data_IF_184995193957
#
_entry.id   IF_184995193957
#
_cell.length_a   1.000
_cell.length_b   1.000
_cell.length_c   1.000
_cell.angle_alpha   90.00
_cell.angle_beta   90.00
_cell.angle_gamma   90.00
#
_symmetry.space_group_name_H-M   'P 1'
#
loop_
_entity.id
_entity.type
_entity.pdbx_description
1 polymer ?
#
# COMPACT_ATOMS: atom_id res chain seq x y z
N UNK A 1 -8.19 -43.29 -65.83
CA UNK A 1 -8.57 -42.21 -65.18
C UNK A 1 -9.15 -42.02 -64.07
N UNK A 2 -7.92 -43.25 -63.44
CA UNK A 2 -7.88 -43.47 -61.78
C UNK A 2 -6.80 -42.32 -60.99
N UNK A 3 -5.90 -41.75 -61.40
CA UNK A 3 -4.37 -41.51 -61.19
C UNK A 3 -4.77 -39.83 -60.52
N UNK A 4 -6.07 -39.20 -61.63
CA UNK A 4 -5.64 -37.27 -60.55
C UNK A 4 -6.47 -37.40 -59.35
N UNK A 5 -7.34 -38.59 -58.78
CA UNK A 5 -7.89 -38.43 -57.38
C UNK A 5 -7.20 -38.55 -56.68
N UNK A 6 -6.21 -39.65 -56.69
CA UNK A 6 -5.19 -39.94 -56.00
C UNK A 6 -4.31 -38.89 -54.93
N UNK A 7 -3.93 -37.98 -56.35
CA UNK A 7 -2.96 -36.87 -56.42
C UNK A 7 -4.02 -35.80 -55.26
N UNK A 8 -4.83 -35.72 -55.58
CA UNK A 8 -5.83 -34.51 -55.21
C UNK A 8 -6.32 -35.28 -53.36
N UNK A 9 -6.67 -36.42 -53.38
CA UNK A 9 -6.45 -36.65 -52.01
C UNK A 9 -5.38 -36.73 -51.13
N UNK A 10 -3.88 -36.83 -51.48
CA UNK A 10 -2.86 -36.94 -50.91
C UNK A 10 -2.39 -35.22 -50.34
N UNK A 11 -3.26 -34.14 -51.78
CA UNK A 11 -2.51 -33.13 -51.41
C UNK A 11 -4.14 -32.37 -50.39
N UNK A 12 -5.16 -32.91 -50.69
CA UNK A 12 -5.70 -32.57 -49.08
C UNK A 12 -5.23 -33.15 -47.76
N UNK A 13 -4.73 -34.24 -47.99
CA UNK A 13 -4.21 -35.19 -46.44
C UNK A 13 -2.65 -33.89 -46.04
N UNK A 14 -2.15 -33.91 -47.05
CA UNK A 14 -0.57 -33.20 -46.69
C UNK A 14 -1.14 -31.40 -45.93
N UNK A 15 -2.29 -31.05 -46.58
CA UNK A 15 -2.47 -29.83 -46.42
C UNK A 15 -3.12 -30.24 -45.18
N UNK A 16 -4.27 -30.84 -44.64
CA UNK A 16 -4.92 -31.48 -43.44
C UNK A 16 -3.82 -31.24 -42.24
N UNK A 17 -2.70 -31.96 -42.73
CA UNK A 17 -1.26 -32.40 -41.97
C UNK A 17 -0.72 -31.01 -41.30
N UNK A 18 -0.87 -29.97 -42.71
CA UNK A 18 0.17 -28.57 -42.55
C UNK A 18 -0.78 -27.79 -41.31
N UNK A 19 -1.96 -28.03 -41.78
CA UNK A 19 -3.04 -27.40 -40.95
C UNK A 19 -2.94 -27.58 -39.41
N UNK A 20 -2.95 -28.98 -38.90
CA UNK A 20 -2.99 -29.70 -37.91
C UNK A 20 -1.51 -28.69 -37.27
N UNK A 21 -0.41 -29.11 -37.92
CA UNK A 21 0.96 -28.74 -37.68
C UNK A 21 0.92 -26.91 -37.28
N UNK A 22 -0.13 -25.73 -37.82
CA UNK A 22 0.18 -25.04 -38.15
C UNK A 22 -0.56 -24.62 -36.24
N UNK A 23 -1.73 -25.14 -36.42
CA UNK A 23 -2.80 -25.17 -35.02
C UNK A 23 -1.69 -25.70 -33.55
N UNK A 24 -1.26 -26.55 -34.13
CA UNK A 24 -0.02 -26.85 -32.92
C UNK A 24 0.85 -25.80 -32.39
N UNK A 25 1.67 -25.13 -33.58
CA UNK A 25 2.34 -24.11 -34.03
C UNK A 25 2.22 -23.31 -33.08
N UNK A 26 0.46 -22.78 -33.10
CA UNK A 26 -0.76 -21.53 -32.53
C UNK A 26 -0.40 -21.79 -31.17
N UNK A 27 -0.98 -22.96 -31.21
CA UNK A 27 -1.01 -23.29 -29.67
C UNK A 27 -0.17 -23.35 -28.53
N UNK A 28 1.09 -24.01 -29.47
CA UNK A 28 2.38 -23.18 -28.45
C UNK A 28 2.56 -22.20 -28.02
N UNK A 29 2.63 -21.74 -29.48
CA UNK A 29 3.01 -20.13 -29.60
C UNK A 29 2.33 -19.39 -28.64
N UNK A 30 0.70 -19.55 -28.07
CA UNK A 30 0.00 -19.06 -27.08
C UNK A 30 0.00 -19.32 -25.79
N UNK A 31 1.11 -20.47 -25.43
CA UNK A 31 1.60 -20.94 -24.27
C UNK A 31 2.96 -20.39 -23.78
N UNK A 32 3.39 -20.10 -25.39
CA UNK A 32 5.06 -19.08 -24.92
C UNK A 32 4.29 -17.96 -24.85
N UNK A 33 5.00 -16.92 -23.93
CA UNK A 33 4.55 -15.39 -23.42
C UNK A 33 5.38 -14.55 -24.32
N UNK A 34 5.35 -14.50 -25.96
CA UNK A 34 5.90 -13.93 -27.42
C UNK A 34 4.72 -13.48 -28.00
N UNK A 35 3.68 -12.52 -27.28
CA UNK A 35 3.82 -11.44 -27.90
C UNK A 35 3.77 -9.90 -27.06
N UNK A 36 4.32 -9.28 -25.92
CA UNK A 36 4.49 -8.01 -25.88
C UNK A 36 5.77 -7.87 -26.20
N UNK A 37 6.79 -8.08 -26.53
CA UNK A 37 7.99 -7.27 -26.89
C UNK A 37 8.26 -7.33 -28.17
N UNK A 38 7.38 -7.67 -28.90
CA UNK A 38 7.76 -7.06 -29.98
C UNK A 38 7.12 -5.57 -30.99
N UNK A 39 6.18 -4.83 -29.72
CA UNK A 39 5.94 -3.61 -29.72
C UNK A 39 6.52 -2.19 -29.46
N UNK A 40 7.50 -2.96 -28.75
CA UNK A 40 8.63 -1.65 -27.96
C UNK A 40 10.02 -1.83 -29.01
N UNK A 41 9.69 -2.42 -30.54
CA UNK A 41 10.99 -2.07 -31.04
C UNK A 41 11.16 -0.71 -32.39
N UNK A 42 11.28 0.25 -31.87
CA UNK A 42 11.83 1.54 -32.20
C UNK A 42 11.55 1.88 -33.76
N UNK A 43 11.40 3.08 -33.81
CA UNK A 43 10.64 4.34 -34.39
C UNK A 43 10.95 4.97 -35.96
N UNK A 44 11.77 3.67 -36.35
CA UNK A 44 12.73 4.44 -37.70
C UNK A 44 12.26 4.46 -38.81
N UNK A 45 10.54 4.05 -39.25
CA UNK A 45 9.65 4.17 -40.55
C UNK A 45 9.11 5.00 -40.37
N UNK A 46 9.42 6.54 -40.05
CA UNK A 46 8.33 7.71 -40.90
C UNK A 46 9.65 8.55 -40.38
N UNK A 47 9.97 9.14 -41.82
CA UNK A 47 10.63 10.66 -41.58
C UNK A 47 11.98 11.00 -41.49
N UNK A 48 12.80 9.71 -42.32
CA UNK A 48 13.90 10.99 -43.00
C UNK A 48 13.69 11.46 -43.51
N UNK A 49 13.08 13.42 -43.56
CA UNK A 49 13.78 14.52 -44.33
C UNK A 49 13.69 15.72 -43.88
N UNK A 50 15.35 16.16 -44.24
CA UNK A 50 15.48 17.45 -44.34
C UNK A 50 16.67 17.80 -43.11
N UNK A 51 17.99 17.48 -44.34
CA UNK A 51 19.10 18.75 -43.85
C UNK A 51 19.91 18.97 -42.50
N UNK A 52 21.22 17.83 -41.79
CA UNK A 52 22.38 18.75 -42.78
C UNK A 52 22.92 19.72 -42.18
N UNK A 53 24.00 20.21 -40.86
CA UNK A 53 25.48 20.25 -40.95
C UNK A 53 26.37 19.97 -39.74
N UNK A 54 27.31 19.39 -39.52
CA UNK A 54 28.39 19.31 -38.23
C UNK A 54 28.98 20.83 -38.47
N UNK A 55 30.05 21.02 -37.77
CA UNK A 55 30.88 20.35 -36.35
C UNK A 55 31.00 21.28 -35.35
N UNK A 56 32.17 20.24 -34.53
CA UNK A 56 33.22 21.03 -33.93
C UNK A 56 33.71 21.74 -32.57
N UNK A 57 33.63 21.77 -31.57
CA UNK A 57 34.24 21.11 -30.45
C UNK A 57 35.13 22.54 -29.51
N UNK A 58 36.15 22.29 -28.60
CA UNK A 58 35.92 21.37 -26.94
C UNK A 58 36.52 22.48 -25.85
N UNK A 59 36.33 22.23 -25.08
CA UNK A 59 37.28 22.02 -23.52
C UNK A 59 38.13 23.39 -22.83
N UNK A 60 38.14 23.40 -21.93
CA UNK A 60 38.79 23.65 -21.07
C UNK A 60 38.68 23.35 -19.11
N UNK A 61 39.14 22.92 -18.39
CA UNK A 61 39.70 22.57 -17.08
C UNK A 61 40.86 23.31 -16.66
N UNK A 62 41.82 23.40 -15.80
CA UNK A 62 41.34 23.24 -15.01
C UNK A 62 41.81 24.12 -13.26
N UNK A 63 41.51 22.95 -11.64
CA UNK A 63 42.07 23.60 -10.64
C UNK A 63 43.53 24.36 -9.94
N UNK A 64 44.32 24.50 -9.16
CA UNK A 64 43.62 24.29 -7.95
C UNK A 64 44.65 25.39 -6.87
N UNK A 65 43.93 25.24 -5.35
CA UNK A 65 44.92 25.45 -4.64
C UNK A 65 44.36 25.79 -3.23
N UNK A 66 44.82 24.58 -2.16
CA UNK A 66 45.05 24.95 -0.43
C UNK A 66 46.23 25.56 0.05
N UNK A 67 46.67 25.98 1.25
CA UNK A 67 47.13 25.09 2.19
C UNK A 67 46.60 24.87 3.28
N UNK A 68 47.09 23.79 3.64
CA UNK A 68 46.97 23.53 5.57
C UNK A 68 47.31 24.18 6.33
N UNK A 69 47.37 24.44 7.62
CA UNK A 69 48.02 23.98 9.15
C UNK A 69 47.31 23.09 10.14
N UNK A 70 48.00 22.49 10.99
CA UNK A 70 48.15 21.44 11.77
C UNK A 70 48.23 21.87 12.98
N UNK A 71 47.33 21.21 13.55
CA UNK A 71 47.60 20.59 15.20
C UNK A 71 46.56 20.09 15.64
N UNK A 72 47.09 18.63 16.26
CA UNK A 72 46.41 17.20 17.09
C UNK A 72 47.48 17.86 18.31
N UNK A 73 47.34 16.57 19.26
CA UNK A 73 46.29 16.06 19.71
C UNK A 73 45.30 16.27 21.37
N UNK A 74 44.69 15.73 21.70
CA UNK A 74 44.27 15.41 23.01
C UNK A 74 43.13 14.71 23.46
N UNK A 75 43.19 13.58 23.84
CA UNK A 75 42.55 12.28 25.03
C UNK A 75 40.83 13.08 24.96
N UNK A 76 39.55 11.64 24.27
CA UNK A 76 38.79 11.06 24.71
C UNK A 76 37.83 11.79 25.86
N UNK A 77 36.43 11.60 24.86
CA UNK A 77 35.41 11.43 26.01
C UNK A 77 34.37 11.35 24.58
N UNK A 78 34.19 10.10 24.02
CA UNK A 78 32.52 10.00 23.47
C UNK A 78 31.37 10.00 24.53
N UNK A 79 30.32 10.81 24.42
CA UNK A 79 29.56 11.09 24.83
C UNK A 79 28.69 10.44 23.97
N UNK A 80 27.75 8.85 24.65
CA UNK A 80 26.22 8.58 24.78
C UNK A 80 25.94 9.57 24.23
N UNK A 81 24.99 9.17 23.48
CA UNK A 81 23.42 9.55 22.80
C UNK A 81 22.82 9.77 24.09
N UNK A 82 22.85 11.24 24.23
CA UNK A 82 21.65 11.80 25.67
C UNK A 82 20.33 11.61 25.06
N UNK A 83 19.33 11.28 25.52
CA UNK A 83 17.76 11.15 25.22
C UNK A 83 17.85 12.65 25.29
N UNK A 84 16.95 13.76 23.85
CA UNK A 84 16.85 15.21 24.08
C UNK A 84 15.49 14.96 25.71
N UNK A 85 16.12 16.04 26.72
CA UNK A 85 15.26 16.50 27.26
C UNK A 85 13.78 17.10 27.26
N UNK A 86 12.47 16.50 28.06
CA UNK A 86 11.26 17.00 27.56
C UNK A 86 11.18 17.99 28.55
N UNK A 87 11.52 19.03 27.43
CA UNK A 87 10.98 20.64 27.57
C UNK A 87 10.91 21.53 26.89
N UNK A 88 11.55 20.76 25.05
CA UNK A 88 11.01 21.98 23.74
C UNK A 88 10.14 21.36 22.77
N UNK A 89 9.22 20.15 23.71
CA UNK A 89 8.41 19.71 22.61
C UNK A 89 7.12 20.48 22.61
N UNK A 90 7.30 22.01 22.89
CA UNK A 90 5.69 22.82 22.54
C UNK A 90 6.33 23.73 21.52
N UNK A 91 7.00 23.74 21.14
CA UNK A 91 7.83 24.57 19.23
C UNK A 91 7.42 23.21 18.47
N UNK A 92 6.07 24.17 17.62
CA UNK A 92 5.32 23.87 16.62
C UNK A 92 5.85 22.70 15.91
N UNK A 93 5.58 21.46 15.74
CA UNK A 93 5.53 20.09 15.28
C UNK A 93 5.69 20.48 13.70
N UNK A 94 4.50 21.23 13.12
CA UNK A 94 4.22 21.14 12.11
C UNK A 94 5.27 22.26 11.13
N UNK A 95 6.43 22.59 12.07
CA UNK A 95 7.42 23.75 11.32
C UNK A 95 8.51 23.29 11.43
N UNK A 96 8.62 21.91 11.79
CA UNK A 96 10.09 21.28 11.77
C UNK A 96 10.49 20.58 10.22
N UNK A 97 11.85 20.88 10.21
CA UNK A 97 12.39 19.99 9.00
C UNK A 97 12.27 18.82 9.80
N UNK A 98 12.40 17.93 8.69
CA UNK A 98 13.05 16.30 9.07
C UNK A 98 14.35 16.02 8.03
N UNK A 99 15.26 15.54 9.03
CA UNK A 99 16.78 15.00 8.19
C UNK A 99 16.39 13.37 8.04
N UNK A 100 16.56 13.30 6.57
CA UNK A 100 16.66 11.66 6.48
C UNK A 100 17.61 11.23 6.96
N UNK A 101 18.10 10.33 7.50
CA UNK A 101 18.97 9.44 8.46
C UNK A 101 19.91 8.56 7.03
N UNK A 102 21.20 8.58 6.70
CA UNK A 102 21.65 8.10 5.74
C UNK A 102 22.06 7.01 6.36
N UNK A 103 21.01 5.22 5.36
CA UNK A 103 21.55 4.16 5.39
C UNK A 103 22.56 3.86 5.35
N UNK A 104 22.99 3.40 6.31
CA UNK A 104 24.70 3.12 6.32
C UNK A 104 24.11 1.22 6.14
N UNK A 105 23.29 0.66 6.54
CA UNK A 105 22.92 -0.43 6.51
C UNK A 105 23.58 -1.61 5.64
N UNK A 106 24.57 -2.77 5.61
CA UNK A 106 25.26 -3.72 4.73
C UNK A 106 24.12 -4.69 4.34
N UNK A 107 23.01 -4.37 3.37
CA UNK A 107 22.53 -5.73 2.46
C UNK A 107 23.12 -6.45 2.22
N UNK A 108 24.00 -6.42 1.74
CA UNK A 108 24.77 -7.38 1.35
C UNK A 108 26.09 -7.88 1.38
N UNK A 109 26.52 -8.91 1.80
CA UNK A 109 27.54 -9.90 1.97
C UNK A 109 28.34 -10.42 1.10
N UNK A 110 29.90 -10.50 -0.06
CA UNK A 110 30.56 -11.56 -0.93
C UNK A 110 30.55 -12.55 0.29
N UNK A 111 30.22 -14.02 -0.51
CA UNK A 111 30.66 -14.70 0.27
C UNK A 111 32.60 -15.62 -0.11
N UNK A 112 32.82 -16.40 0.18
CA UNK A 112 34.11 -16.86 -0.03
C UNK A 112 34.11 -17.14 -1.73
N UNK A 113 32.87 -17.62 -1.97
CA UNK A 113 33.24 -17.71 -3.48
C UNK A 113 32.74 -17.04 -4.35
N UNK A 114 32.90 -15.78 -3.81
CA UNK A 114 32.42 -14.11 -4.70
C UNK A 114 30.97 -14.30 -5.14
N UNK A 115 29.95 -14.76 -4.73
CA UNK A 115 28.29 -14.44 -4.76
C UNK A 115 28.01 -13.54 -3.86
N UNK A 116 26.90 -12.94 -4.30
CA UNK A 116 26.66 -11.52 -2.82
C UNK A 116 25.56 -12.35 -2.56
N UNK A 117 25.50 -12.01 -1.58
CA UNK A 117 24.28 -12.83 -0.71
C UNK A 117 23.86 -11.43 -0.12
N UNK A 118 22.44 -11.17 0.35
CA UNK A 118 21.74 -10.72 0.86
C UNK A 118 21.55 -11.13 2.25
N UNK A 119 21.67 -10.39 3.79
CA UNK A 119 21.71 -10.57 4.69
C UNK A 119 20.69 -9.91 5.74
N UNK A 120 19.96 -11.00 5.84
CA UNK A 120 18.48 -10.20 6.31
C UNK A 120 18.76 -10.66 7.75
N UNK A 121 18.65 -9.63 8.78
CA UNK A 121 18.76 -9.81 9.73
C UNK A 121 18.42 -11.15 10.70
N UNK A 122 19.57 -11.36 11.27
CA UNK A 122 19.10 -12.98 12.54
C UNK A 122 20.31 -12.40 13.40
N UNK A 123 19.26 -12.12 14.83
CA UNK A 123 19.92 -11.97 15.98
C UNK A 123 20.40 -11.12 16.46
N UNK A 124 20.37 -10.56 17.73
CA UNK A 124 20.79 -9.20 18.47
C UNK A 124 22.93 -9.64 19.38
N UNK A 125 22.93 -8.70 19.25
CA UNK A 125 24.48 -8.23 20.19
C UNK A 125 25.67 -9.20 20.31
N UNK A 126 26.62 -8.38 19.20
CA UNK A 126 28.15 -7.85 20.36
C UNK A 126 29.15 -7.35 19.70
N UNK A 127 29.48 -6.08 19.73
CA UNK A 127 31.35 -5.37 19.12
C UNK A 127 31.82 -5.74 17.55
N UNK A 128 32.57 -4.31 17.42
CA UNK A 128 32.77 -4.72 16.16
C UNK A 128 34.69 -4.69 16.12
N UNK A 129 35.17 -4.89 14.96
CA UNK A 129 36.00 -4.51 14.57
C UNK A 129 36.27 -3.16 13.01
N UNK A 130 36.49 -2.07 13.14
CA UNK A 130 37.23 -0.98 12.21
C UNK A 130 37.88 -1.51 10.84
N UNK A 131 37.53 -0.40 10.41
CA UNK A 131 37.80 -0.36 8.70
C UNK A 131 37.10 0.96 8.02
N UNK A 132 37.65 2.10 7.57
CA UNK A 132 37.48 2.94 6.79
C UNK A 132 38.47 2.60 5.20
N UNK A 133 38.06 3.26 4.01
CA UNK A 133 37.49 4.45 3.39
C UNK A 133 36.40 4.05 2.78
N UNK A 134 35.79 5.04 1.96
CA UNK A 134 35.31 5.43 0.42
C UNK A 134 33.94 5.50 0.40
N UNK A 135 33.67 7.04 -0.04
CA UNK A 135 32.17 7.78 -0.47
C UNK A 135 31.53 6.61 -1.87
N UNK A 136 30.33 6.47 -1.26
CA UNK A 136 29.44 5.87 -1.75
C UNK A 136 27.45 6.11 -1.80
N UNK A 137 27.04 6.56 -2.52
CA UNK A 137 25.94 7.50 -2.98
C UNK A 137 24.96 6.14 -2.72
N UNK A 138 23.86 6.53 -1.87
CA UNK A 138 23.03 5.05 -1.52
C UNK A 138 21.47 5.81 -0.74
N UNK A 139 20.39 5.52 -1.52
CA UNK A 139 19.20 6.08 -1.15
C UNK A 139 18.17 5.93 0.47
N UNK A 140 17.29 6.41 0.16
CA UNK A 140 16.03 6.55 1.26
C UNK A 140 14.79 6.87 0.89
N UNK A 141 14.08 6.44 1.54
CA UNK A 141 12.57 6.39 1.54
C UNK A 141 11.31 6.58 2.43
N UNK A 142 10.62 7.34 1.71
CA UNK A 142 9.48 7.93 2.62
C UNK A 142 8.52 7.46 1.97
N UNK A 143 6.97 7.19 3.27
CA UNK A 143 5.79 6.89 2.91
C UNK A 143 4.68 7.94 3.44
N UNK A 144 4.08 8.05 2.94
CA UNK A 144 3.20 9.61 3.23
C UNK A 144 1.76 8.82 3.55
N UNK A 145 0.92 9.46 3.82
CA UNK A 145 -0.67 9.33 4.79
C UNK A 145 -1.62 10.20 4.81
N UNK A 146 -2.46 10.56 4.73
CA UNK A 146 -3.61 11.58 5.40
C UNK A 146 -4.29 10.40 6.34
N UNK A 147 -4.60 11.14 7.47
CA UNK A 147 -5.47 10.36 8.64
C UNK A 147 -6.52 11.39 8.85
N UNK A 148 -7.80 10.57 9.44
CA UNK A 148 -9.15 10.63 10.05
C UNK A 148 -9.24 10.42 11.36
N UNK A 149 -9.61 9.71 11.54
CA UNK A 149 -9.64 8.50 12.49
C UNK A 149 -9.44 7.38 12.96
N UNK A 150 -8.52 6.86 11.42
CA UNK A 150 -7.68 5.20 11.27
C UNK A 150 -6.98 5.00 12.31
N UNK A 151 -6.74 5.14 13.68
CA UNK A 151 -5.47 5.88 14.32
C UNK A 151 -4.96 4.07 14.44
N UNK A 152 -6.07 2.76 14.28
CA UNK A 152 -5.36 1.54 15.05
C UNK A 152 -4.74 1.21 13.71
N UNK A 153 -5.18 1.81 12.07
CA UNK A 153 -4.69 0.84 11.05
C UNK A 153 -3.57 1.80 10.60
N UNK A 154 -3.39 2.85 11.15
CA UNK A 154 -1.93 3.66 11.11
C UNK A 154 -1.14 2.78 12.19
N UNK A 155 -1.34 2.80 13.35
CA UNK A 155 -0.49 2.06 13.99
C UNK A 155 -0.09 0.51 13.50
N UNK A 156 -0.78 -0.30 13.09
CA UNK A 156 -0.46 -1.30 12.52
C UNK A 156 0.55 -1.11 11.04
N UNK A 157 0.28 -0.31 10.57
CA UNK A 157 1.52 0.73 9.48
C UNK A 157 3.02 0.77 10.02
N UNK A 158 3.09 1.40 11.10
CA UNK A 158 3.99 2.18 11.78
C UNK A 158 4.72 0.53 11.77
N UNK A 159 4.26 -0.33 12.72
CA UNK A 159 4.23 -1.75 13.35
C UNK A 159 5.11 -2.20 11.94
N UNK A 160 4.13 -2.71 10.91
CA UNK A 160 4.59 -3.63 9.69
C UNK A 160 6.07 -2.38 9.14
N UNK A 161 6.07 -1.36 8.88
CA UNK A 161 6.60 -0.89 8.13
C UNK A 161 7.88 -0.10 8.49
N UNK A 162 7.93 0.10 9.61
CA UNK A 162 8.63 0.94 10.86
C UNK A 162 10.52 0.44 10.61
N UNK A 163 10.64 -0.82 9.88
CA UNK A 163 11.97 -0.78 10.18
C UNK A 163 12.98 -0.73 8.24
N UNK A 164 11.91 -0.37 7.79
CA UNK A 164 12.17 -0.36 6.08
C UNK A 164 11.83 1.21 5.83
N UNK A 165 10.79 1.79 6.22
CA UNK A 165 10.36 3.30 5.68
C UNK A 165 11.69 4.52 6.55
N UNK A 166 11.85 5.09 5.73
CA UNK A 166 12.92 6.20 6.91
C UNK A 166 12.14 7.29 7.74
N UNK A 167 11.12 7.87 6.92
CA UNK A 167 10.43 8.74 7.11
C UNK A 167 8.65 8.16 6.57
N UNK A 168 8.15 8.55 7.91
CA UNK A 168 6.56 8.43 7.81
C UNK A 168 6.25 10.70 7.54
N UNK A 169 5.36 10.79 6.87
CA UNK A 169 4.80 12.11 6.23
C UNK A 169 3.29 11.72 6.96
N UNK A 170 2.85 12.58 7.84
CA UNK A 170 1.28 12.12 8.22
C UNK A 170 0.99 13.48 8.10
N UNK A 171 -0.47 13.77 7.28
CA UNK A 171 -0.77 14.97 7.52
C UNK A 171 -2.00 14.79 8.32
N UNK A 172 -2.74 16.01 9.00
CA UNK A 172 -4.10 15.68 9.64
C UNK A 172 -4.66 17.74 9.38
N UNK A 173 -5.62 17.41 9.53
CA UNK A 173 -6.40 18.36 9.40
C UNK A 173 -7.12 18.62 10.66
N UNK A 174 -8.08 19.94 11.13
CA UNK A 174 -8.59 20.77 12.27
C UNK A 174 -9.73 20.73 11.50
N UNK A 175 -10.06 20.16 10.31
CA UNK A 175 -11.45 19.91 9.35
C UNK A 175 -11.74 18.52 9.03
N UNK A 176 -13.41 18.21 9.18
CA UNK A 176 -13.99 17.15 8.90
C UNK A 176 -13.69 17.31 7.48
N UNK A 177 -13.70 15.75 6.30
CA UNK A 177 -13.62 16.02 5.05
C UNK A 177 -15.24 16.92 4.72
N UNK A 178 -16.17 17.25 4.99
CA UNK A 178 -17.60 17.98 5.08
C UNK A 178 -16.87 19.67 5.42
N UNK A 179 -15.77 20.07 5.97
CA UNK A 179 -15.07 21.12 6.23
C UNK A 179 -16.02 21.26 8.06
N UNK A 180 -16.40 20.38 8.84
CA UNK A 180 -16.13 21.00 10.13
C UNK A 180 -15.21 20.71 10.88
N UNK A 181 -15.18 21.82 11.65
CA UNK A 181 -14.15 21.80 12.75
C UNK A 181 -13.64 20.35 13.50
N UNK A 182 -13.34 19.96 13.69
CA UNK A 182 -12.10 18.36 14.10
C UNK A 182 -11.28 18.68 14.93
N UNK A 183 -11.33 17.48 16.16
CA UNK A 183 -10.40 17.36 17.44
C UNK A 183 -8.89 17.07 16.81
N UNK A 184 -7.65 17.86 16.93
CA UNK A 184 -6.56 17.20 16.21
C UNK A 184 -6.02 15.98 16.92
N UNK A 185 -6.47 14.81 17.14
CA UNK A 185 -6.29 13.74 18.24
C UNK A 185 -4.74 12.83 17.52
N UNK A 186 -4.47 12.90 16.23
CA UNK A 186 -3.27 12.64 15.90
C UNK A 186 -1.70 12.88 16.61
N UNK A 187 -2.21 14.77 16.74
CA UNK A 187 -0.91 15.60 17.37
C UNK A 187 -1.21 15.39 18.81
N UNK A 188 -2.53 14.94 19.37
CA UNK A 188 -2.49 14.44 21.03
C UNK A 188 -1.85 13.37 21.11
N UNK A 189 -1.97 12.41 20.18
CA UNK A 189 -1.60 10.63 20.53
C UNK A 189 0.39 10.83 20.06
N UNK A 190 1.22 11.94 19.44
CA UNK A 190 2.19 12.40 19.36
C UNK A 190 2.49 12.92 20.27
N UNK A 191 2.10 13.77 21.22
CA UNK A 191 2.41 14.63 22.37
C UNK A 191 2.41 13.84 23.89
N UNK A 192 1.22 12.96 23.79
CA UNK A 192 0.92 11.93 25.02
C UNK A 192 1.54 10.60 25.41
N UNK A 193 2.55 10.25 24.20
CA UNK A 193 3.27 9.30 24.07
C UNK A 193 3.28 8.37 23.84
N UNK A 194 1.95 7.99 23.11
CA UNK A 194 1.16 7.41 22.27
C UNK A 194 2.08 6.49 21.09
N UNK A 195 2.77 6.98 20.29
CA UNK A 195 3.90 6.90 19.35
C UNK A 195 5.33 7.54 19.43
N UNK A 196 5.44 6.84 20.57
CA UNK A 196 7.04 7.62 21.38
C UNK A 196 7.62 6.66 20.23
N UNK A 197 7.76 5.74 20.15
CA UNK A 197 8.30 4.39 19.76
C UNK A 197 8.67 4.54 18.30
N UNK A 198 7.99 5.25 17.49
CA UNK A 198 8.35 5.77 16.27
C UNK A 198 8.08 6.97 15.68
N UNK A 199 7.96 7.62 16.69
CA UNK A 199 7.64 9.27 16.39
C UNK A 199 9.47 9.78 15.84
N UNK A 200 10.23 9.70 16.11
CA UNK A 200 11.53 9.74 16.05
C UNK A 200 11.86 9.62 14.13
N UNK A 201 10.64 9.14 13.23
CA UNK A 201 10.39 9.40 12.11
C UNK A 201 9.08 9.31 11.61
N UNK A 202 8.42 10.18 12.53
CA UNK A 202 6.89 10.61 11.79
C UNK A 202 7.53 12.37 11.77
N UNK A 203 7.10 12.78 10.46
CA UNK A 203 6.98 14.53 10.00
C UNK A 203 5.79 14.73 10.04
N UNK A 204 4.74 15.38 10.70
CA UNK A 204 4.01 16.19 11.40
C UNK A 204 3.50 17.12 10.16
N UNK A 205 2.67 17.11 9.48
CA UNK A 205 1.99 18.08 8.60
C UNK A 205 0.76 18.12 8.73
N UNK A 206 0.60 19.68 9.47
CA UNK A 206 -0.61 20.58 10.03
C UNK A 206 -1.24 21.25 8.40
N UNK A 207 -2.73 20.86 8.24
CA UNK A 207 -3.29 21.34 7.28
C UNK A 207 -4.54 22.29 8.36
N UNK A 208 -4.19 23.71 8.78
CA UNK A 208 -4.86 24.48 9.63
C UNK A 208 -6.39 25.38 8.68
N UNK A 209 -6.71 24.92 7.62
CA UNK A 209 -7.84 25.98 6.58
C UNK A 209 -8.55 24.62 5.58
N UNK A 210 -9.55 25.00 5.46
CA UNK A 210 -10.32 24.24 4.35
C UNK A 210 -9.71 24.62 2.79
N UNK A 211 -10.25 24.13 2.02
CA UNK A 211 -9.90 24.68 0.51
C UNK A 211 -11.15 25.37 0.41
N UNK A 212 -10.65 26.28 -0.69
CA UNK A 212 -12.16 27.25 -1.42
C UNK A 212 -12.60 26.18 -2.45
N UNK A 213 -14.12 26.17 -2.49
CA UNK A 213 -14.90 25.05 -3.54
C UNK A 213 -15.13 23.64 -2.36
N UNK A 214 -14.11 23.80 -1.39
CA UNK A 214 -13.94 22.27 -0.79
C UNK A 214 -15.55 22.09 0.00
N UNK A 215 -16.21 22.68 -0.04
CA UNK A 215 -17.46 22.70 0.97
C UNK A 215 -18.40 21.95 -0.41
N UNK A 216 -18.14 22.57 -1.47
CA UNK A 216 -19.22 22.36 -2.61
C UNK A 216 -18.96 21.34 -3.50
N UNK A 217 -17.53 20.95 -3.68
CA UNK A 217 -17.57 20.14 -4.13
C UNK A 217 -16.12 19.13 -3.43
N UNK A 218 -16.59 17.93 -3.05
CA UNK A 218 -15.51 17.38 -1.86
C UNK A 218 -14.36 16.78 -2.33
N UNK A 219 -14.14 16.71 -4.00
CA UNK A 219 -13.01 15.94 -3.94
C UNK A 219 -12.17 17.14 -4.11
N UNK A 220 -12.59 18.48 -4.25
CA UNK A 220 -11.57 19.38 -4.20
C UNK A 220 -10.66 19.35 -2.53
N UNK A 221 -11.25 19.29 -1.80
CA UNK A 221 -11.47 18.91 -0.29
C UNK A 221 -10.08 17.76 -0.16
N UNK A 222 -10.60 16.57 -0.83
CA UNK A 222 -9.74 15.38 -0.58
C UNK A 222 -8.58 15.52 -1.33
N UNK A 223 -8.20 15.97 -2.82
CA UNK A 223 -7.34 16.55 -3.47
C UNK A 223 -6.33 17.38 -2.93
N UNK A 224 -6.89 18.16 -2.65
CA UNK A 224 -5.76 19.53 -1.77
C UNK A 224 -5.34 18.93 -0.91
N UNK A 225 -5.82 17.87 0.31
CA UNK A 225 -5.27 17.75 1.38
C UNK A 225 -4.17 16.71 1.00
N UNK A 226 -4.14 16.05 -0.43
CA UNK A 226 -3.06 15.12 -0.48
C UNK A 226 -1.84 16.17 -1.48
N UNK A 227 -2.42 17.26 -2.31
CA UNK A 227 -1.68 18.06 -2.64
C UNK A 227 -0.76 18.27 -1.69
N UNK A 228 -1.41 19.06 -0.55
CA UNK A 228 -0.73 19.84 0.43
C UNK A 228 -0.25 18.96 1.20
N UNK A 229 -0.37 17.53 1.85
CA UNK A 229 0.64 16.65 2.36
C UNK A 229 2.07 16.51 1.59
N UNK A 230 1.84 16.13 0.02
CA UNK A 230 3.02 16.30 -0.53
C UNK A 230 3.56 17.37 -0.80
N UNK A 231 3.24 18.49 -1.41
CA UNK A 231 3.80 19.70 -1.34
C UNK A 231 4.71 20.14 0.02
N UNK A 232 3.87 20.47 0.71
CA UNK A 232 4.31 20.51 2.32
C UNK A 232 5.26 19.93 3.28
N UNK A 233 5.14 18.59 2.76
CA UNK A 233 5.59 17.65 3.65
C UNK A 233 6.91 16.85 2.95
N UNK A 234 7.33 16.97 1.66
CA UNK A 234 8.30 16.75 0.92
C UNK A 234 9.21 17.74 1.01
N UNK A 235 8.58 18.94 0.95
CA UNK A 235 9.44 20.13 0.92
C UNK A 235 10.16 20.70 2.37
N UNK A 236 10.15 19.87 3.46
CA UNK A 236 10.08 19.94 4.93
C UNK A 236 11.27 18.44 4.85
N UNK A 237 11.30 17.88 3.66
CA UNK A 237 12.44 16.60 3.91
C UNK A 237 13.59 16.97 3.28
N UNK A 238 14.94 16.86 4.43
CA UNK A 238 16.20 17.65 4.36
C UNK A 238 17.06 16.19 4.14
N UNK A 239 18.44 16.41 3.17
CA UNK A 239 18.76 15.24 2.29
C UNK A 239 18.00 14.49 1.52
N UNK A 240 16.94 14.39 1.28
CA UNK A 240 15.94 13.92 -0.18
C UNK A 240 16.87 13.87 -0.93
N UNK A 241 16.77 12.50 -1.77
CA UNK A 241 17.68 12.40 -3.25
C UNK A 241 16.37 12.12 -3.62
N UNK A 242 17.29 12.30 -5.25
CA UNK A 242 16.21 12.16 -6.78
C UNK A 242 16.32 10.50 -6.71
N UNK A 243 16.56 9.72 -6.71
CA UNK A 243 16.55 8.24 -6.26
C UNK A 243 15.77 7.67 -5.23
N UNK A 244 15.34 8.29 -4.33
CA UNK A 244 14.48 8.44 -3.09
C UNK A 244 12.98 7.92 -3.28
N UNK A 245 12.49 6.58 -2.57
CA UNK A 245 11.50 6.21 -2.96
C UNK A 245 10.23 6.82 -2.34
N UNK A 246 9.28 7.71 -2.66
CA UNK A 246 8.32 8.12 -2.12
C UNK A 246 7.13 7.11 -2.62
N UNK A 247 6.28 6.97 -1.70
CA UNK A 247 5.30 6.03 -1.56
C UNK A 247 4.03 7.22 -0.84
N UNK A 248 2.74 7.05 -1.59
CA UNK A 248 1.47 7.65 -1.07
C UNK A 248 0.57 7.10 -1.16
N UNK A 249 -0.35 6.53 0.38
CA UNK A 249 -1.04 5.64 0.03
C UNK A 249 -1.93 6.27 1.71
N UNK A 250 -3.72 6.07 1.23
CA UNK A 250 -4.23 5.61 2.61
C UNK A 250 -4.35 5.08 3.80
N UNK A 251 -5.07 5.62 5.07
CA UNK A 251 -4.39 4.92 6.36
C UNK A 251 -4.47 3.28 6.40
N UNK A 252 -5.78 3.00 5.42
CA UNK A 252 -6.14 1.41 5.38
C UNK A 252 -5.91 0.61 4.33
N UNK A 253 -4.92 1.14 3.37
CA UNK A 253 -3.72 1.00 2.15
C UNK A 253 -2.22 -0.08 2.87
N UNK A 254 -2.25 -1.09 3.58
CA UNK A 254 -1.09 -1.19 4.22
C UNK A 254 -0.07 -1.63 2.92
N UNK A 255 0.98 -1.43 2.28
CA UNK A 255 1.73 -1.98 1.83
C UNK A 255 2.47 -3.18 2.70
N UNK A 256 3.07 -4.30 1.72
CA UNK A 256 3.57 -5.44 2.70
C UNK A 256 5.00 -5.06 2.71
N UNK A 257 5.57 -4.76 3.91
CA UNK A 257 7.08 -4.72 3.90
C UNK A 257 8.05 -5.14 3.19
N UNK A 258 7.72 -6.58 2.72
CA UNK A 258 8.89 -7.02 1.32
C UNK A 258 8.75 -6.72 0.30
N UNK A 259 8.08 -6.28 0.06
CA UNK A 259 7.06 -5.07 -1.20
C UNK A 259 7.73 -3.81 -1.13
N UNK A 260 8.10 -3.58 -0.12
CA UNK A 260 8.63 -1.77 0.00
C UNK A 260 10.17 -2.09 0.21
N UNK A 261 10.52 -3.40 0.61
CA UNK A 261 11.97 -3.40 1.25
C UNK A 261 12.65 -3.74 -0.22
N UNK A 262 12.07 -4.60 -1.39
CA UNK A 262 12.40 -4.35 -2.79
C UNK A 262 12.50 -3.34 -3.34
N UNK A 263 11.70 -2.39 -3.05
CA UNK A 263 11.96 -0.86 -3.82
C UNK A 263 12.77 -0.59 -3.40
N UNK A 264 13.12 -0.33 -1.72
CA UNK A 264 14.27 0.39 -1.31
C UNK A 264 15.50 -0.11 -2.15
N UNK A 265 15.73 -1.55 -1.97
CA UNK A 265 16.64 -2.47 -2.34
C UNK A 265 17.43 -2.49 -3.90
N UNK A 266 16.66 -2.46 -4.17
CA UNK A 266 16.14 -2.90 -6.30
C UNK A 266 16.46 -1.75 -6.91
N UNK A 267 17.26 -1.23 -7.52
CA UNK A 267 17.40 -0.49 -8.65
C UNK A 267 16.92 -0.88 -10.40
N UNK A 268 16.28 -0.60 -11.04
CA UNK A 268 16.04 -0.73 -12.35
C UNK A 268 14.55 -1.04 -12.75
N UNK A 269 13.38 -0.77 -11.73
CA UNK A 269 12.19 -0.80 -11.94
C UNK A 269 11.53 -0.06 -12.91
N UNK A 270 10.81 0.36 -13.26
CA UNK A 270 9.86 1.13 -13.54
C UNK A 270 8.82 2.17 -13.39
N UNK A 271 8.60 3.55 -13.71
CA UNK A 271 7.82 3.81 -12.98
C UNK A 271 6.75 4.48 -13.63
N UNK A 272 5.54 4.70 -13.22
CA UNK A 272 5.41 4.70 -11.19
C UNK A 272 4.46 3.48 -11.22
N UNK A 273 4.83 2.72 -10.26
CA UNK A 273 4.39 1.83 -9.63
C UNK A 273 3.26 1.77 -8.77
N UNK A 274 2.65 0.58 -8.34
CA UNK A 274 1.30 0.31 -7.70
C UNK A 274 1.16 -0.82 -6.92
N UNK A 275 0.33 -1.31 -5.75
CA UNK A 275 0.24 -2.42 -5.00
C UNK A 275 -0.95 -3.25 -5.38
N UNK A 276 -0.93 -4.10 -5.63
CA UNK A 276 -1.94 -5.09 -5.45
C UNK A 276 -2.52 -5.79 -4.13
N UNK A 277 -3.51 -4.76 -3.50
CA UNK A 277 -3.54 -5.09 -2.43
C UNK A 277 -5.06 -6.46 -2.30
N UNK A 278 -4.89 -7.11 -0.98
CA UNK A 278 -6.43 -8.10 -0.67
C UNK A 278 -6.86 -7.31 -0.25
N UNK A 279 -8.27 -6.88 -0.85
CA UNK A 279 -9.77 -6.55 -0.05
C UNK A 279 -9.94 -7.02 1.04
N UNK A 280 -10.23 -6.40 2.03
CA UNK A 280 -11.08 -6.79 3.42
C UNK A 280 -12.34 -5.88 3.53
N UNK A 281 -13.28 -6.27 4.35
CA UNK A 281 -14.34 -5.22 4.76
C UNK A 281 -14.79 -5.39 6.02
N UNK A 282 -14.75 -4.17 6.43
CA UNK A 282 -15.36 -4.39 7.81
C UNK A 282 -14.42 -4.91 9.30
N UNK A 283 -13.64 -5.80 8.66
CA UNK A 283 -12.14 -6.45 9.77
C UNK A 283 -11.97 -7.21 8.40
N UNK A 284 -10.62 -8.10 8.42
CA UNK A 284 -10.01 -9.03 7.98
C UNK A 284 -10.83 -10.29 7.58
N UNK A 285 -11.51 -10.40 8.24
CA UNK A 285 -12.44 -11.75 8.22
C UNK A 285 -13.53 -11.72 6.86
N UNK A 286 -13.56 -10.58 6.39
CA UNK A 286 -14.60 -10.54 5.19
C UNK A 286 -13.21 -9.89 3.69
N UNK A 287 -12.86 -11.50 2.64
CA UNK A 287 -12.48 -10.88 2.11
C UNK A 287 -13.74 -10.73 1.11
N UNK A 288 -12.89 -9.55 0.02
CA UNK A 288 -14.06 -8.97 -1.06
C UNK A 288 -13.24 -9.45 -2.29
N UNK A 289 -14.22 -9.75 -3.13
CA UNK A 289 -13.93 -10.72 -4.68
C UNK A 289 -12.72 -9.55 -5.41
N UNK A 290 -12.01 -10.45 -5.82
CA UNK A 290 -10.93 -9.34 -6.44
C UNK A 290 -9.73 -8.75 -6.08
N UNK A 291 -9.26 -7.81 -6.62
CA UNK A 291 -8.14 -7.32 -5.71
C UNK A 291 -7.98 -5.64 -6.17
N UNK A 292 -7.29 -4.94 -5.19
CA UNK A 292 -7.56 -3.97 -5.07
C UNK A 292 -5.94 -3.16 -5.64
N UNK A 293 -5.84 -2.49 -7.35
CA UNK A 293 -4.85 -1.98 -7.92
C UNK A 293 -4.17 -0.79 -6.91
N UNK A 294 -3.47 -0.28 -6.70
CA UNK A 294 -3.14 1.17 -6.07
C UNK A 294 -2.50 1.92 -6.43
N UNK A 295 -2.24 2.81 -7.67
CA UNK A 295 -1.00 3.56 -7.55
C UNK A 295 -0.48 4.00 -7.16
N UNK A 296 0.57 3.70 -6.26
CA UNK A 296 1.18 4.21 -4.88
C UNK A 296 2.20 5.48 -5.06
N UNK A 297 3.30 4.58 -5.90
CA UNK A 297 4.67 5.48 -5.67
C UNK A 297 5.43 5.60 -7.19
N UNK A 298 7.04 6.38 -7.19
CA UNK A 298 7.93 6.71 -7.80
C UNK A 298 8.87 7.71 -7.00
N UNK A 299 9.84 7.49 -7.62
CA UNK A 299 11.00 7.78 -7.42
C UNK A 299 10.89 9.54 -6.88
N UNK A 300 11.48 10.38 -6.00
CA UNK A 300 11.54 11.36 -6.00
C UNK A 300 11.68 12.55 -7.10
N UNK A 301 12.56 11.95 -8.09
CA UNK A 301 12.92 12.83 -9.47
C UNK A 301 11.59 12.92 -9.55
N UNK A 302 11.06 11.66 -10.42
CA UNK A 302 9.27 11.89 -11.28
C UNK A 302 8.95 12.55 -10.18
N UNK A 303 8.48 12.53 -8.80
CA UNK A 303 7.51 13.27 -8.06
C UNK A 303 7.12 14.66 -8.56
N UNK A 304 8.73 15.53 -8.68
CA UNK A 304 9.41 16.35 -8.58
C UNK A 304 9.41 17.07 -10.02
N UNK A 305 9.79 16.32 -10.48
CA UNK A 305 9.54 16.93 -12.24
C UNK A 305 8.17 16.38 -13.18
N UNK A 306 7.66 15.29 -12.86
CA UNK A 306 6.94 14.95 -13.64
C UNK A 306 5.92 15.97 -12.90
N UNK A 307 5.05 15.42 -11.42
CA UNK A 307 4.00 15.31 -11.18
C UNK A 307 4.36 17.20 -10.47
N UNK A 308 4.89 17.56 -10.24
CA UNK A 308 5.25 18.87 -10.04
C UNK A 308 5.02 19.02 -8.35
N UNK A 309 5.30 17.92 -7.45
CA UNK A 309 5.44 17.75 -6.20
C UNK A 309 3.74 17.28 -5.58
N UNK A 310 2.95 16.94 -6.75
CA UNK A 310 1.51 16.80 -6.15
C UNK A 310 1.18 15.32 -6.53
N UNK A 311 1.31 15.05 -4.95
CA UNK A 311 0.71 13.16 -4.72
C UNK A 311 -0.55 12.88 -5.53
N UNK A 312 -1.39 13.85 -5.44
CA UNK A 312 -2.91 13.14 -6.42
C UNK A 312 -2.69 12.89 -7.92
N UNK A 313 -1.92 13.91 -8.36
CA UNK A 313 -1.64 13.36 -9.76
C UNK A 313 -1.13 12.00 -9.81
N UNK A 314 -0.15 11.80 -9.20
CA UNK A 314 0.15 10.28 -9.10
C UNK A 314 -0.61 9.11 -9.38
N UNK A 315 -1.50 9.48 -7.90
CA UNK A 315 -2.98 8.43 -7.49
C UNK A 315 -3.43 8.38 -8.99
N UNK A 316 -3.89 9.77 -9.93
CA UNK A 316 -4.46 9.32 -10.38
C UNK A 316 -4.17 8.99 -11.81
N UNK A 317 -3.05 8.57 -11.87
CA UNK A 317 -2.45 7.83 -13.29
C UNK A 317 -1.95 9.18 -14.30
N UNK A 318 -2.02 10.79 -13.60
CA UNK A 318 -1.78 11.61 -15.09
C UNK A 318 -0.76 12.23 -15.63
N UNK A 319 0.45 10.91 -15.35
CA UNK A 319 1.74 11.03 -16.00
C UNK A 319 1.57 11.10 -17.54
N UNK A 320 1.29 10.53 -18.44
CA UNK A 320 1.35 10.81 -19.71
C UNK A 320 0.42 12.21 -20.32
N UNK A 321 -0.29 12.65 -19.29
CA UNK A 321 -0.62 13.86 -19.75
C UNK A 321 0.43 15.00 -19.11
N UNK A 322 1.45 15.07 -18.39
CA UNK A 322 1.97 15.65 -17.64
C UNK A 322 3.18 16.76 -18.78
N UNK A 323 3.35 17.76 -19.21
CA UNK A 323 3.98 18.21 -20.26
C UNK A 323 5.52 17.74 -20.34
N UNK A 324 6.33 17.86 -18.86
CA UNK A 324 7.66 17.01 -18.30
C UNK A 324 7.79 15.28 -18.76
N UNK A 325 6.54 14.86 -18.70
CA UNK A 325 6.94 13.35 -18.98
C UNK A 325 7.77 12.98 -19.99
N UNK A 326 7.99 13.50 -21.38
CA UNK A 326 8.56 13.17 -22.16
C UNK A 326 10.28 13.74 -21.68
N UNK A 327 10.10 14.97 -21.55
CA UNK A 327 11.46 15.31 -21.01
C UNK A 327 12.23 14.10 -19.67
N UNK A 328 11.56 14.10 -18.98
CA UNK A 328 12.37 13.19 -17.89
C UNK A 328 12.19 11.96 -18.60
N UNK A 329 11.17 10.74 -19.59
CA UNK A 329 11.91 9.64 -20.05
C UNK A 329 12.85 9.90 -20.77
N UNK A 330 13.22 11.10 -21.38
CA UNK A 330 14.38 11.13 -22.49
C UNK A 330 15.87 11.26 -21.85
N UNK A 331 15.31 12.12 -20.34
CA UNK A 331 16.26 12.52 -19.58
C UNK A 331 16.90 11.12 -18.72
N UNK A 332 16.64 10.38 -17.99
CA UNK A 332 16.32 9.44 -17.53
C UNK A 332 16.89 8.03 -18.45
N UNK A 333 16.22 8.15 -19.72
CA UNK A 333 16.29 7.28 -20.45
C UNK A 333 15.86 5.17 -20.69
N UNK A 334 14.72 5.77 -19.20
CA UNK A 334 14.02 4.90 -18.81
C UNK A 334 12.54 4.51 -19.90
N UNK A 335 12.06 3.58 -20.00
CA UNK A 335 10.83 3.07 -20.93
C UNK A 335 9.83 3.24 -19.71
N UNK A 336 9.41 4.43 -19.58
CA UNK A 336 8.12 4.52 -18.33
C UNK A 336 6.91 3.83 -18.25
N UNK A 337 6.92 2.70 -17.80
CA UNK A 337 5.51 1.98 -18.15
C UNK A 337 5.14 1.81 -16.53
N UNK A 338 3.97 2.42 -16.42
CA UNK A 338 3.44 1.61 -14.96
C UNK A 338 3.21 0.25 -14.81
N UNK A 339 3.46 -0.26 -13.40
CA UNK A 339 3.69 -1.53 -13.15
C UNK A 339 3.77 -1.61 -11.59
N UNK A 340 3.10 -2.87 -11.34
CA UNK A 340 2.12 -3.70 -9.93
C UNK A 340 3.06 -4.15 -9.43
N UNK A 341 3.44 -4.15 -8.06
CA UNK A 341 4.00 -5.01 -6.88
C UNK A 341 3.04 -6.21 -6.61
N UNK A 342 3.06 -7.55 -6.75
CA UNK A 342 2.22 -8.41 -6.59
C UNK A 342 1.58 -8.85 -8.07
N UNK A 343 0.25 -9.48 -7.52
CA UNK A 343 -0.60 -9.91 -8.90
C UNK A 343 -2.23 -10.13 -8.22
N UNK A 344 -3.52 -10.22 -9.32
CA UNK A 344 -4.49 -10.70 -8.51
C UNK A 344 -4.76 -12.21 -7.62
N UNK A 345 -3.31 -12.93 -7.73
CA UNK A 345 -3.43 -13.60 -7.28
C UNK A 345 -2.46 -14.16 -6.07
N UNK A 346 -1.65 -12.90 -5.60
CA UNK A 346 -0.40 -12.69 -5.15
C UNK A 346 -0.17 -11.49 -4.60
N UNK A 347 -0.78 -10.76 -3.26
CA UNK A 347 -0.91 -9.51 -2.96
C UNK A 347 0.37 -9.17 -2.44
N UNK A 348 0.65 -7.80 -2.51
CA UNK A 348 1.58 -6.90 -2.15
C UNK A 348 1.12 -5.92 -1.31
N UNK A 349 0.25 -6.60 -0.23
CA UNK A 349 -0.40 -5.83 0.95
C UNK A 349 -1.93 -6.18 0.78
N UNK A 350 -2.68 -5.42 1.80
CA UNK A 350 -3.86 -4.75 2.43
C UNK A 350 -4.41 -4.02 2.13
N UNK A 351 -5.52 -3.74 1.81
CA UNK A 351 -6.70 -2.80 1.99
C UNK A 351 -8.28 -3.04 2.46
N UNK A 352 -7.68 -2.54 3.83
CA UNK A 352 -9.29 -2.50 4.54
C UNK A 352 -10.51 -1.52 4.52
N UNK A 353 -11.89 -1.67 3.76
CA UNK A 353 -12.64 -1.07 3.89
C UNK A 353 -13.62 -1.18 4.84
N UNK A 354 -13.82 0.04 5.64
CA UNK A 354 -14.65 0.42 7.10
C UNK A 354 -14.15 -0.67 8.28
N UNK A 355 -12.95 -0.75 8.28
CA UNK A 355 -12.30 -1.00 9.13
C UNK A 355 -12.56 -0.94 10.55
N UNK A 356 -13.42 -0.61 11.24
CA UNK A 356 -13.06 0.34 12.56
C UNK A 356 -14.85 -0.55 13.18
N UNK A 357 -14.90 -0.09 14.78
CA UNK A 357 -16.16 -0.25 15.65
C UNK A 357 -17.40 0.24 14.70
N UNK A 358 -18.32 -0.28 15.39
CA UNK A 358 -19.87 0.22 14.56
C UNK A 358 -19.76 1.60 14.94
N UNK A 359 -19.09 2.04 15.51
CA UNK A 359 -18.95 3.88 16.19
C UNK A 359 -18.48 4.43 15.07
N UNK A 360 -17.19 3.71 14.76
CA UNK A 360 -16.05 4.50 13.95
C UNK A 360 -16.53 4.17 12.50
N UNK A 361 -17.46 3.46 12.55
CA UNK A 361 -18.58 3.60 10.75
C UNK A 361 -18.96 4.62 10.70
N UNK A 362 -20.13 4.66 11.71
CA UNK A 362 -21.00 5.84 11.94
C UNK A 362 -20.06 7.40 12.01
N UNK A 363 -18.99 7.62 12.65
CA UNK A 363 -18.14 8.62 12.73
C UNK A 363 -17.51 8.93 11.33
N UNK A 364 -17.36 7.85 10.43
CA UNK A 364 -16.90 7.81 9.40
C UNK A 364 -17.99 8.50 7.96
N UNK A 365 -19.12 8.24 8.10
CA UNK A 365 -20.44 7.91 7.41
C UNK A 365 -20.61 9.54 7.68
N UNK A 366 -20.33 10.15 8.83
CA UNK A 366 -21.36 11.34 9.07
C UNK A 366 -20.03 12.33 8.68
N UNK A 367 -18.72 12.24 8.63
CA UNK A 367 -17.62 12.77 7.80
C UNK A 367 -17.20 12.63 6.76
N UNK A 368 -18.16 11.85 6.04
CA UNK A 368 -17.87 11.39 4.14
C UNK A 368 -17.90 12.78 3.53
N UNK A 369 -17.22 13.06 2.32
CA UNK A 369 -17.14 14.34 1.35
C UNK A 369 -18.41 14.72 1.07
N UNK A 370 -18.60 15.82 0.71
CA UNK A 370 -19.64 16.60 -0.50
C UNK A 370 -20.11 15.59 -1.65
N UNK A 371 -19.19 14.85 -2.16
CA UNK A 371 -18.84 14.91 -3.50
C UNK A 371 -18.98 13.03 -4.02
N UNK A 372 -18.93 12.28 -2.45
CA UNK A 372 -19.24 10.61 -2.71
C UNK A 372 -21.06 10.49 -2.34
N UNK A 373 -21.54 10.15 -3.83
CA UNK A 373 -22.71 9.82 -3.96
C UNK A 373 -22.97 8.66 -4.42
N UNK A 374 -23.95 7.42 -3.80
CA UNK A 374 -24.60 8.17 -2.67
C UNK A 374 -24.20 8.22 -1.24
N UNK A 375 -24.27 9.13 -0.66
CA UNK A 375 -23.71 9.53 0.50
C UNK A 375 -24.88 8.51 1.54
N UNK A 376 -23.94 7.52 1.87
CA UNK A 376 -24.54 6.72 2.69
C UNK A 376 -24.98 7.59 4.52
N UNK A 377 -24.03 8.58 4.79
CA UNK A 377 -24.05 9.10 6.30
C UNK A 377 -25.78 9.97 6.06
N UNK A 378 -25.94 10.37 4.69
CA UNK A 378 -27.27 11.15 4.75
C UNK A 378 -28.46 10.78 5.57
N UNK A 379 -28.23 9.55 5.50
CA UNK A 379 -29.78 8.46 5.64
C UNK A 379 -29.80 8.12 6.83
N UNK A 380 -31.08 8.57 7.59
CA UNK A 380 -31.22 8.10 9.00
C UNK A 380 -31.05 6.38 9.59
N UNK A 381 -31.02 5.97 8.74
CA UNK A 381 -31.37 3.87 8.86
C UNK A 381 -29.97 3.73 8.90
N UNK A 382 -29.41 4.44 7.73
CA UNK A 382 -27.37 4.09 7.42
C UNK A 382 -26.54 4.16 8.51
N UNK A 383 -27.16 5.09 9.58
CA UNK A 383 -26.53 5.44 10.69
C UNK A 383 -26.45 4.54 11.52
N UNK A 384 -28.19 4.18 12.00
CA UNK A 384 -28.12 3.30 13.13
C UNK A 384 -27.06 2.11 13.77
N UNK A 385 -26.70 2.45 14.38
CA UNK A 385 -25.64 1.08 15.11
C UNK A 385 -26.15 -0.36 15.17
N UNK A 386 -27.26 -0.44 15.17
CA UNK A 386 -27.95 -1.86 15.18
C UNK A 386 -27.90 -2.19 13.44
N UNK A 387 -28.06 -1.15 12.55
CA UNK A 387 -27.61 -1.75 10.91
C UNK A 387 -26.45 -1.96 10.96
N UNK A 388 -25.64 -1.20 11.58
CA UNK A 388 -23.93 -1.36 11.17
C UNK A 388 -23.68 -2.62 12.00
N UNK A 389 -23.43 -3.00 12.64
CA UNK A 389 -23.43 -4.03 13.54
C UNK A 389 -24.09 -5.29 12.57
N UNK A 390 -25.50 -5.04 11.99
CA UNK A 390 -25.49 -5.91 11.27
C UNK A 390 -25.37 -6.52 9.74
N UNK A 391 -24.63 -5.22 9.14
CA UNK A 391 -23.22 -5.14 8.22
C UNK A 391 -22.24 -6.28 8.14
N UNK A 392 -21.73 -5.68 9.47
CA UNK A 392 -20.41 -6.35 9.78
C UNK A 392 -20.89 -7.93 10.29
N UNK A 393 -22.10 -8.28 10.44
CA UNK A 393 -22.40 -9.58 10.78
C UNK A 393 -22.31 -10.22 9.44
N UNK A 394 -22.92 -9.90 8.62
CA UNK A 394 -23.54 -10.35 7.40
C UNK A 394 -22.50 -9.93 6.09
N UNK A 395 -21.32 -9.13 6.43
CA UNK A 395 -20.51 -8.85 5.11
C UNK A 395 -21.16 -8.23 3.95
N UNK A 396 -22.61 -7.69 4.28
CA UNK A 396 -23.20 -6.59 3.64
C UNK A 396 -22.87 -5.08 3.20
N UNK A 397 -22.71 -4.88 2.14
CA UNK A 397 -22.95 -3.25 1.81
C UNK A 397 -24.19 -2.41 2.04
N UNK A 398 -23.52 -0.96 2.24
CA UNK A 398 -24.69 0.23 2.52
C UNK A 398 -25.93 -0.20 1.12
N UNK A 399 -25.77 -0.35 0.03
CA UNK A 399 -26.69 -0.50 -0.77
C UNK A 399 -27.61 -1.74 -0.62
N UNK A 400 -27.49 -2.45 0.23
CA UNK A 400 -28.58 -3.46 0.54
C UNK A 400 -27.59 -5.13 -0.23
N UNK A 401 -26.41 -4.86 -0.98
CA UNK A 401 -25.77 -6.14 -1.16
C UNK A 401 -25.48 -6.86 -0.51
N UNK A 402 -25.89 -8.21 -0.30
CA UNK A 402 -25.22 -9.38 0.81
C UNK A 402 -23.96 -9.96 0.23
N UNK A 403 -23.13 -10.00 1.22
CA UNK A 403 -21.95 -10.97 0.59
C UNK A 403 -22.08 -12.25 0.27
N UNK A 404 -21.81 -12.74 -1.02
CA UNK A 404 -21.92 -13.91 -1.72
C UNK A 404 -20.64 -14.92 -1.50
N UNK A 405 -19.69 -14.27 -0.92
CA UNK A 405 -18.27 -15.54 -0.59
C UNK A 405 -18.77 -16.02 1.26
N UNK A 406 -17.87 -16.83 1.71
CA UNK A 406 -17.89 -17.18 2.96
C UNK A 406 -16.94 -16.22 3.51
N UNK A 407 -17.03 -16.35 4.83
CA UNK A 407 -15.79 -15.62 5.92
C UNK A 407 -14.61 -16.01 5.58
N UNK A 408 -13.21 -15.24 5.03
CA UNK A 408 -11.97 -15.72 4.55
C UNK A 408 -11.44 -16.74 5.86
N UNK A 409 -10.74 -17.74 5.72
CA UNK A 409 -10.29 -18.27 6.46
C UNK A 409 -8.87 -18.00 7.03
N UNK A 410 -8.94 -17.34 8.42
CA UNK A 410 -7.78 -17.16 9.08
C UNK A 410 -6.30 -18.21 8.25
N UNK A 411 -5.92 -19.44 8.01
CA UNK A 411 -5.13 -19.82 7.37
C UNK A 411 -4.51 -19.39 6.29
N UNK A 412 -5.46 -18.89 5.33
CA UNK A 412 -5.32 -17.94 3.96
C UNK A 412 -3.76 -17.64 4.46
N UNK A 413 -3.23 -17.26 3.21
CA UNK A 413 -2.06 -16.54 2.82
C UNK A 413 -2.36 -14.85 2.87
N UNK A 414 -2.03 -14.24 3.47
CA UNK A 414 -1.91 -12.60 3.53
C UNK A 414 -3.32 -12.31 4.30
N UNK A 415 -3.94 -13.22 5.13
CA UNK A 415 -5.23 -13.36 5.81
C UNK A 415 -5.29 -11.81 6.25
N UNK A 416 -4.52 -10.94 7.12
CA UNK A 416 -4.25 -9.64 7.90
C UNK A 416 -2.31 -9.72 8.02
N UNK A 417 -2.23 -8.30 8.22
CA UNK A 417 -0.72 -7.93 8.75
C UNK A 417 -0.51 -8.80 10.04
N UNK A 418 0.88 -8.81 10.05
CA UNK A 418 1.80 -9.18 11.15
C UNK A 418 1.30 -8.94 12.51
N UNK A 419 1.20 -7.90 12.62
CA UNK A 419 1.05 -7.05 13.65
C UNK A 419 0.26 -7.21 14.39
N UNK A 420 -1.30 -7.40 13.83
CA UNK A 420 -2.58 -8.07 13.99
C UNK A 420 -2.42 -8.93 14.86
N UNK A 421 -1.78 -9.73 14.16
CA UNK A 421 -2.53 -11.27 14.04
C UNK A 421 -1.40 -11.99 15.39
N UNK A 422 -0.31 -11.05 15.80
CA UNK A 422 0.61 -11.15 17.15
C UNK A 422 0.01 -10.60 17.93
N UNK A 423 -0.86 -9.80 17.79
CA UNK A 423 -1.33 -8.27 19.41
C UNK A 423 -3.06 -9.04 18.83
N UNK A 424 -3.35 -10.12 18.50
CA UNK A 424 -4.60 -10.65 18.38
C UNK A 424 -6.02 -10.46 19.14
N UNK A 425 -5.37 -10.61 21.09
CA UNK A 425 -6.71 -10.14 21.85
C UNK A 425 -6.91 -8.32 21.88
N UNK A 426 -6.37 -7.72 21.48
CA UNK A 426 -6.10 -6.15 21.17
C UNK A 426 -6.98 -5.90 19.96
N UNK A 427 -6.88 -6.85 18.82
CA UNK A 427 -7.12 -6.29 17.86
C UNK A 427 -8.35 -7.53 16.92
N UNK A 428 -8.93 -8.53 17.95
CA UNK A 428 -9.94 -9.28 17.66
C UNK A 428 -10.73 -9.04 17.02
N UNK A 429 -11.50 -7.83 17.52
CA UNK A 429 -12.47 -6.65 16.43
C UNK A 429 -12.39 -6.89 14.67
N UNK A 430 -11.13 -6.69 14.34
CA UNK A 430 -10.53 -6.65 13.14
C UNK A 430 -10.58 -8.14 12.49
N UNK A 431 -10.11 -9.16 13.63
CA UNK A 431 -9.48 -10.45 13.08
C UNK A 431 -10.82 -11.26 13.01
N UNK A 432 -11.65 -11.34 14.03
CA UNK A 432 -13.22 -12.15 14.18
C UNK A 432 -14.41 -11.28 14.02
N UNK A 433 -15.61 -12.06 13.34
CA UNK A 433 -16.59 -11.51 13.34
C UNK A 433 -17.19 -11.14 14.69
N UNK A 434 -17.42 -10.16 15.18
CA UNK A 434 -17.74 -10.21 16.81
C UNK A 434 -19.06 -10.07 16.98
N UNK A 435 -20.20 -10.15 15.91
CA UNK A 435 -21.36 -10.11 15.97
C UNK A 435 -21.78 -11.39 15.12
N UNK A 436 -20.69 -12.78 14.88
CA UNK A 436 -21.49 -13.83 14.34
C UNK A 436 -22.58 -14.29 15.88
N UNK A 437 -23.36 -15.14 14.85
CA UNK A 437 -24.14 -15.87 15.83
C UNK A 437 -23.25 -16.95 16.66
N UNK A 438 -23.58 -17.64 17.19
CA UNK A 438 -23.20 -18.82 18.23
C UNK A 438 -23.49 -20.39 17.08
N UNK A 439 -22.58 -20.90 16.52
CA UNK A 439 -23.34 -21.47 16.07
C UNK A 439 -24.44 -23.02 16.59
N UNK A 440 -25.77 -23.05 16.78
CA UNK A 440 -26.32 -24.03 17.20
C UNK A 440 -25.93 -25.38 16.81
N UNK A 441 -25.15 -25.78 18.51
CA UNK A 441 -24.94 -27.36 18.25
C UNK A 441 -26.14 -28.41 17.64
N UNK A 442 -26.89 -28.24 16.59
CA UNK A 442 -27.78 -29.27 16.07
C UNK A 442 -27.72 -29.94 15.10
N UNK A 443 -26.56 -30.95 15.98
CA UNK A 443 -26.64 -32.30 15.31
C UNK A 443 -25.68 -33.19 16.60
N UNK A 444 -26.58 -33.90 16.86
CA UNK A 444 -25.87 -35.48 17.64
C UNK A 444 -26.39 -36.04 18.89
N UNK A 445 -27.91 -35.99 18.70
CA UNK A 445 -28.61 -36.40 20.35
C UNK A 445 -29.39 -37.41 19.54
N UNK A 446 -29.18 -38.34 18.88
CA UNK A 446 -30.23 -39.98 18.90
C UNK A 446 -30.41 -40.68 20.03
N UNK A 447 -31.34 -39.90 21.20
CA UNK A 447 -32.24 -41.04 21.44
C UNK A 447 -32.82 -42.10 20.99
N UNK A 448 -32.33 -43.85 20.99
CA UNK A 448 -32.25 -44.40 20.69
C UNK A 448 -33.96 -44.51 21.73
N UNK A 449 -35.06 -44.41 20.78
CA UNK A 449 -36.08 -45.01 21.49
C UNK A 449 -35.93 -46.58 21.20
N UNK A 450 -35.64 -47.28 22.39
CA UNK A 450 -36.08 -48.34 22.97
C UNK A 450 -37.57 -49.21 23.06
N UNK A 451 -38.15 -49.75 22.47
CA UNK A 451 -39.30 -50.61 23.05
C UNK A 451 -40.29 -51.00 24.03
N UNK A 452 -40.99 -50.58 24.57
CA UNK A 452 -41.43 -51.04 25.94
C UNK A 452 -42.68 -49.71 26.26
N UNK A 453 -43.87 -49.80 26.78
CA UNK A 453 -45.04 -50.85 26.72
C UNK A 453 -46.22 -50.67 26.71
N UNK A 454 -47.12 -50.71 26.17
CA UNK A 454 -48.38 -50.31 26.29
C UNK A 454 -49.32 -49.73 27.78
N UNK A 455 -49.98 -48.31 27.90
CA UNK A 455 -50.78 -48.29 28.92
C UNK A 455 -52.19 -49.12 28.75
N UNK A 456 -52.52 -49.70 30.25
CA UNK A 456 -53.95 -50.57 30.43
C UNK A 456 -55.38 -49.07 30.21
N UNK A 457 -56.22 -49.51 29.68
CA UNK A 457 -57.56 -48.68 29.36
C UNK A 457 -58.12 -49.67 30.93
N UNK A 458 -58.90 -48.58 31.37
CA UNK A 458 -59.87 -48.60 32.57
C UNK A 458 -59.76 -47.59 33.80
N UNK A 459 -61.08 -47.03 34.16
CA UNK A 459 -62.38 -47.21 33.80
C UNK A 459 -63.16 -46.24 35.04
N UNK A 460 -64.54 -45.55 34.36
CA UNK A 460 -64.99 -44.66 34.94
C UNK A 460 -65.20 -44.77 36.44
N UNK A 461 -65.61 -43.55 36.98
CA UNK A 461 -67.29 -43.48 37.94
C UNK A 461 -67.61 -41.89 38.11
N UNK A 462 -68.65 -41.80 38.37
CA UNK A 462 -69.33 -40.13 37.44
C UNK A 462 -69.32 -39.72 39.19
N UNK A 463 -69.79 -38.62 39.10
CA UNK A 463 -71.13 -37.65 40.07
C UNK A 463 -70.57 -37.26 41.65
N UNK A 464 -70.37 -36.03 42.21
CA UNK A 464 -71.55 -35.29 41.62
C UNK A 464 -71.40 -34.15 43.24
N UNK A 465 -71.64 -32.87 43.14
CA UNK A 465 -72.24 -31.33 43.93
C UNK A 465 -71.17 -31.24 45.00
N UNK A 466 -71.17 -29.70 45.14
CA UNK A 466 -70.30 -29.08 45.89
C UNK A 466 -70.38 -27.48 45.58
#
# INVERSE_FOLDING_TARGET
>A
MKMKRYKLFLMFCMAGLCLISFLHFFKTLSYVTFPRELASLSPNLVSSFFWNNAPVTPQASPEPGSPDLLRTPLYSHSPLLQPLSPSKATEELHRMDFVLPEDTTEYFVRTKAGGVCFKPGTKMLEKPPSGRPEEKVEAGDGASSNINHEFDLLDVRFHELGDVVDAFVVCESNFTAYGEPWPLKFREMLTNGTFEYIRHKVLYVFLDHFPLGGRQDGWIADDYLRTFLTQDGVSRLRNLRPDDVFIIDDADEIPARDGVLFLKLYDGWTEPFAFHMRKSLYGFFWKQPGTLEVVSGCTVDMLQTVYGLDGIRLRRRQYYTMPNFRQYENRTGHILVQWSLGSPLHFAGWHCSWCFTPEGIYFKLVSAQNGDFPRWGDYEDKRDLNYIRSLIRTGGWFDGTQQEYPPADPSEHMYAPKYLLKNYDQFRYLLDNPYREPKSTAAGGWRNKGSEGRPPARGKLDVVEG
#
